data_IF_461138764855
#
_entry.id   IF_461138764855
#
_cell.length_a   1.000
_cell.length_b   1.000
_cell.length_c   1.000
_cell.angle_alpha   90.00
_cell.angle_beta   90.00
_cell.angle_gamma   90.00
#
_symmetry.space_group_name_H-M   'P 1'
#
loop_
_entity.id
_entity.type
_entity.pdbx_description
1 polymer ?
#
# COMPACT_ATOMS: atom_id res chain seq x y z
N UNK A 1 29.01 -15.14 -15.99
CA UNK A 1 28.34 -14.93 -14.93
C UNK A 1 27.85 -15.55 -13.92
N UNK A 2 28.50 -15.29 -12.70
CA UNK A 2 28.23 -15.94 -11.25
C UNK A 2 26.96 -15.55 -10.96
N UNK A 3 25.58 -15.81 -10.66
CA UNK A 3 24.53 -15.43 -10.36
C UNK A 3 24.71 -15.36 -8.65
N UNK A 4 24.49 -14.24 -7.62
CA UNK A 4 24.45 -13.97 -6.58
C UNK A 4 23.38 -15.27 -5.68
N UNK A 5 24.11 -16.44 -5.30
CA UNK A 5 23.24 -17.35 -4.44
C UNK A 5 21.81 -16.68 -3.26
N UNK A 6 22.22 -15.42 -3.07
CA UNK A 6 21.73 -14.92 -1.91
C UNK A 6 20.67 -13.96 -2.64
N UNK A 7 20.92 -13.93 -4.05
CA UNK A 7 19.56 -12.80 -4.56
C UNK A 7 18.49 -13.98 -5.33
N UNK A 8 18.94 -15.40 -5.89
CA UNK A 8 18.34 -16.44 -5.97
C UNK A 8 17.29 -16.98 -4.83
N UNK A 9 17.79 -16.75 -3.20
CA UNK A 9 16.88 -17.26 -2.14
C UNK A 9 15.74 -16.37 -1.55
N UNK A 10 16.25 -15.48 -1.97
CA UNK A 10 15.23 -14.24 -1.89
C UNK A 10 14.40 -13.99 -2.59
N UNK A 11 14.39 -14.11 -4.03
CA UNK A 11 14.05 -14.30 -5.34
C UNK A 11 12.57 -15.42 -4.93
N UNK A 12 13.11 -16.36 -4.60
CA UNK A 12 12.31 -17.81 -4.42
C UNK A 12 11.03 -18.11 -3.39
N UNK A 13 11.77 -17.09 -1.95
CA UNK A 13 11.67 -16.43 -0.53
C UNK A 13 9.84 -15.85 -1.09
N UNK A 14 9.97 -14.61 -2.35
CA UNK A 14 8.84 -13.68 -2.08
C UNK A 14 8.23 -14.38 -2.99
N UNK A 15 8.30 -15.37 -4.41
CA UNK A 15 7.51 -16.55 -4.74
C UNK A 15 6.82 -17.39 -4.08
N UNK A 16 7.31 -17.52 -2.53
CA UNK A 16 6.42 -18.54 -2.09
C UNK A 16 5.33 -17.33 -0.85
N UNK A 17 5.22 -16.40 -0.96
CA UNK A 17 4.53 -15.72 0.03
C UNK A 17 2.96 -15.99 0.60
N UNK A 18 2.83 -16.72 1.64
CA UNK A 18 1.55 -17.81 1.40
C UNK A 18 0.50 -16.09 2.51
N UNK A 19 0.62 -15.42 2.78
CA UNK A 19 -0.22 -14.48 3.24
C UNK A 19 -0.37 -13.08 2.28
N UNK A 20 0.43 -13.44 0.75
CA UNK A 20 0.10 -12.49 -0.57
C UNK A 20 -1.39 -12.29 -0.39
N UNK A 21 -2.35 -13.58 -0.84
CA UNK A 21 -3.24 -13.04 -1.14
C UNK A 21 -4.32 -12.67 -0.27
N UNK A 22 -3.69 -12.75 1.39
CA UNK A 22 -4.50 -11.38 2.40
C UNK A 22 -4.12 -10.24 1.91
N UNK A 23 -2.63 -9.94 1.36
CA UNK A 23 -2.00 -8.70 1.32
C UNK A 23 -3.24 -7.96 -0.18
N UNK A 24 -3.28 -9.10 -1.04
CA UNK A 24 -4.02 -8.36 -2.09
C UNK A 24 -5.68 -8.18 -1.70
N UNK A 25 -5.89 -8.79 -0.97
CA UNK A 25 -7.36 -8.45 -0.54
C UNK A 25 -7.35 -7.11 0.34
N UNK A 26 -6.68 -6.92 1.00
CA UNK A 26 -6.47 -5.73 2.50
C UNK A 26 -6.56 -4.80 1.72
N UNK A 27 -5.12 -4.72 0.42
CA UNK A 27 -5.09 -3.43 -0.29
C UNK A 27 -5.96 -3.44 -1.21
N UNK A 28 -6.71 -4.23 -1.84
CA UNK A 28 -8.29 -3.64 -2.37
C UNK A 28 -9.29 -3.22 -1.52
N UNK A 29 -9.52 -3.71 -0.09
CA UNK A 29 -10.69 -2.88 0.87
C UNK A 29 -9.55 -1.35 1.05
N UNK A 30 -8.50 -1.32 1.15
CA UNK A 30 -7.79 0.00 1.92
C UNK A 30 -8.39 0.84 0.36
N UNK A 31 -8.12 0.56 -0.87
CA UNK A 31 -7.86 1.40 -1.79
C UNK A 31 -9.54 2.04 -2.25
N UNK A 32 -10.55 0.89 -1.94
CA UNK A 32 -11.68 1.42 -2.27
C UNK A 32 -12.46 2.22 -0.89
N UNK A 33 -11.98 1.91 -0.19
CA UNK A 33 -11.97 2.92 1.72
C UNK A 33 -11.66 3.90 0.78
N UNK A 34 -10.14 4.07 0.76
CA UNK A 34 -9.37 5.62 0.45
C UNK A 34 -10.43 6.39 -0.70
N UNK A 35 -10.31 5.46 -1.61
CA UNK A 35 -11.22 6.40 -2.81
C UNK A 35 -12.64 6.70 -2.66
N UNK A 36 -13.18 5.93 -1.64
CA UNK A 36 -14.59 6.61 -1.18
C UNK A 36 -14.07 7.70 -0.27
N UNK A 37 -13.42 7.96 0.56
CA UNK A 37 -13.35 9.11 1.28
C UNK A 37 -12.55 9.91 0.73
N UNK A 38 -11.91 9.96 -0.35
CA UNK A 38 -11.44 11.23 -1.35
C UNK A 38 -12.41 11.81 -1.83
N UNK A 39 -13.26 10.83 -2.25
CA UNK A 39 -14.96 11.46 -2.81
C UNK A 39 -15.57 12.14 -2.02
N UNK A 40 -15.80 11.90 -0.37
CA UNK A 40 -16.91 12.46 0.23
C UNK A 40 -15.56 14.19 0.35
N UNK A 41 -14.61 13.61 0.84
CA UNK A 41 -13.84 14.51 1.19
C UNK A 41 -14.11 16.30 -0.24
N UNK A 42 -14.03 15.61 -1.29
CA UNK A 42 -14.08 16.53 -2.74
C UNK A 42 -15.06 16.95 -2.61
N UNK A 43 -16.38 16.65 -1.80
CA UNK A 43 -17.90 16.89 -1.53
C UNK A 43 -17.72 18.29 -0.76
N UNK A 44 -17.14 18.43 0.27
CA UNK A 44 -16.79 19.19 1.30
C UNK A 44 -16.36 20.66 0.67
N UNK A 45 -15.71 20.77 -0.40
CA UNK A 45 -14.78 21.60 -1.21
C UNK A 45 -16.23 22.80 -2.14
N UNK A 46 -15.74 23.89 -1.61
CA UNK A 46 -16.80 25.04 -2.19
C UNK A 46 -16.51 24.70 -3.89
N UNK A 47 -17.51 25.02 -4.43
CA UNK A 47 -17.77 24.91 -5.86
C UNK A 47 -18.61 26.00 -6.48
N UNK A 48 -17.75 26.99 -7.28
CA UNK A 48 -19.04 27.95 -7.75
C UNK A 48 -19.82 27.24 -9.00
N UNK A 49 -19.45 26.56 -9.82
CA UNK A 49 -20.60 25.51 -10.38
C UNK A 49 -20.36 23.91 -10.42
N UNK A 50 -21.24 23.09 -10.60
CA UNK A 50 -21.32 21.92 -10.74
C UNK A 50 -20.09 21.29 -11.73
N UNK A 51 -19.74 20.31 -11.32
CA UNK A 51 -18.67 19.54 -12.03
C UNK A 51 -19.56 18.77 -13.00
N UNK A 52 -19.17 18.72 -14.53
CA UNK A 52 -19.21 18.22 -15.47
C UNK A 52 -19.11 16.75 -15.21
N UNK A 53 -20.16 15.79 -15.51
CA UNK A 53 -20.19 14.33 -15.73
C UNK A 53 -18.60 13.35 -16.57
N UNK A 54 -18.24 14.64 -17.27
CA UNK A 54 -16.53 14.32 -17.94
C UNK A 54 -15.61 14.79 -16.80
N UNK A 55 -15.83 15.72 -15.79
CA UNK A 55 -15.42 16.14 -14.53
C UNK A 55 -15.19 15.03 -13.60
N UNK A 56 -16.36 14.96 -13.13
CA UNK A 56 -16.75 14.11 -12.54
C UNK A 56 -15.59 12.52 -12.70
N UNK A 57 -16.38 12.02 -14.00
CA UNK A 57 -15.47 10.81 -14.03
C UNK A 57 -14.07 10.74 -14.20
N UNK A 58 -13.40 11.97 -14.17
CA UNK A 58 -12.04 12.22 -14.64
C UNK A 58 -11.38 12.37 -12.88
N UNK A 59 -11.91 12.81 -12.04
CA UNK A 59 -11.90 13.01 -10.42
C UNK A 59 -12.25 11.36 -10.34
N UNK A 60 -13.04 11.01 -10.48
CA UNK A 60 -13.07 8.82 -9.79
C UNK A 60 -11.90 8.22 -10.20
N UNK A 61 -10.99 8.56 -11.19
CA UNK A 61 -9.92 7.87 -12.08
C UNK A 61 -9.21 8.24 -11.11
N UNK A 62 -8.83 9.97 -11.06
CA UNK A 62 -8.08 10.54 -10.11
C UNK A 62 -7.82 9.80 -8.54
N UNK A 63 -8.90 9.88 -7.43
CA UNK A 63 -8.80 9.00 -6.15
C UNK A 63 -8.50 7.71 -6.63
N UNK A 64 -9.44 7.00 -7.93
CA UNK A 64 -8.56 5.80 -7.68
C UNK A 64 -7.08 5.40 -7.51
N UNK A 65 -6.31 5.98 -8.61
CA UNK A 65 -4.86 5.78 -8.61
C UNK A 65 -4.17 6.28 -7.45
N UNK A 66 -4.85 7.28 -6.83
CA UNK A 66 -4.36 7.81 -5.68
C UNK A 66 -4.42 6.66 -4.27
N UNK A 67 -5.87 6.29 -4.12
CA UNK A 67 -5.93 5.26 -3.41
C UNK A 67 -5.60 3.77 -3.50
N UNK A 68 -5.44 3.81 -5.02
CA UNK A 68 -4.47 2.25 -5.05
C UNK A 68 -2.83 2.73 -4.76
N UNK A 69 -2.54 3.73 -4.79
CA UNK A 69 -0.96 4.45 -4.43
C UNK A 69 -0.44 4.12 -2.90
N UNK A 70 -1.59 4.23 -2.44
CA UNK A 70 -1.75 4.55 -0.90
C UNK A 70 -1.77 3.25 0.03
N UNK A 71 -2.86 1.95 -1.01
CA UNK A 71 -2.94 1.16 -0.51
C UNK A 71 -1.80 -0.15 -0.77
N UNK A 72 -0.61 0.23 -1.77
CA UNK A 72 0.28 -0.42 -1.81
C UNK A 72 1.66 0.53 -1.18
N UNK A 73 1.50 1.69 -0.92
CA UNK A 73 2.46 1.97 -0.04
C UNK A 73 2.49 1.47 1.26
N UNK A 74 3.93 2.21 2.22
CA UNK A 74 3.59 1.50 3.62
C UNK A 74 3.30 2.96 4.39
N UNK A 75 2.49 3.84 3.46
CA UNK A 75 2.35 5.45 3.79
C UNK A 75 0.80 5.69 3.45
N UNK A 76 -0.12 4.88 3.76
CA UNK A 76 -1.39 4.69 3.61
C UNK A 76 -2.13 4.99 4.69
N UNK A 77 -3.36 4.77 4.73
CA UNK A 77 -4.20 4.98 6.40
C UNK A 77 -4.03 4.06 7.20
N UNK A 78 -3.40 2.85 6.71
CA UNK A 78 -2.75 1.74 8.01
C UNK A 78 -4.17 0.84 7.68
N UNK A 79 -5.28 1.11 6.92
CA UNK A 79 -6.93 0.28 7.10
C UNK A 79 -5.96 -1.28 6.43
N UNK A 80 -4.91 -1.77 5.63
CA UNK A 80 -4.80 -2.62 5.47
C UNK A 80 -4.23 -3.05 6.20
N UNK A 81 -3.11 -3.09 7.54
CA UNK A 81 -2.88 -3.20 8.42
C UNK A 81 -3.83 -4.00 9.34
N UNK A 82 -4.24 -3.25 9.75
CA UNK A 82 -5.80 -3.45 10.66
C UNK A 82 -6.72 -4.91 9.83
N UNK A 83 -6.82 -4.79 8.30
CA UNK A 83 -7.65 -5.62 7.88
C UNK A 83 -6.29 -6.74 7.95
N UNK A 84 -5.31 -7.14 7.51
CA UNK A 84 -4.48 -8.20 7.83
C UNK A 84 -4.69 -8.54 8.85
N UNK A 85 -4.59 -8.26 10.28
CA UNK A 85 -4.55 -8.33 11.75
C UNK A 85 -6.14 -9.10 11.88
N UNK A 86 -7.00 -8.89 11.47
CA UNK A 86 -8.48 -9.81 11.42
C UNK A 86 -8.91 -10.61 10.71
N UNK A 87 -7.65 -10.59 9.27
CA UNK A 87 -8.14 -11.53 8.09
C UNK A 87 -7.09 -12.59 7.90
N UNK A 88 -6.18 -12.59 8.45
CA UNK A 88 -4.65 -13.53 8.81
C UNK A 88 -5.02 -14.47 9.98
N UNK A 89 -4.74 -15.56 9.69
CA UNK A 89 -4.73 -16.64 10.41
C UNK A 89 -3.94 -16.59 11.86
N UNK A 90 -3.74 -16.46 12.49
CA UNK A 90 -2.69 -16.50 14.12
C UNK A 90 -1.68 -17.03 13.36
N UNK A 91 -2.06 -18.20 13.03
CA UNK A 91 -0.51 -19.56 12.94
C UNK A 91 0.58 -19.27 11.49
N UNK A 92 -0.32 -17.82 10.98
CA UNK A 92 0.42 -17.01 9.24
C UNK A 92 0.77 -15.74 9.86
N UNK A 93 0.30 -15.22 10.81
CA UNK A 93 1.24 -13.61 11.08
C UNK A 93 2.59 -13.36 11.10
N UNK A 94 3.18 -14.51 11.24
CA UNK A 94 4.93 -14.40 11.53
C UNK A 94 5.09 -14.05 10.19
N UNK A 95 4.40 -14.46 9.09
CA UNK A 95 4.92 -14.22 7.20
C UNK A 95 4.88 -12.61 7.24
N UNK A 96 3.84 -11.62 7.79
CA UNK A 96 3.58 -10.40 7.68
C UNK A 96 5.03 -9.31 8.11
N UNK A 97 5.21 -10.01 8.93
CA UNK A 97 6.71 -9.54 9.81
C UNK A 97 7.77 -9.86 8.42
N UNK A 98 7.81 -10.80 7.91
CA UNK A 98 8.93 -11.34 6.93
C UNK A 98 8.74 -10.51 5.65
N UNK A 99 7.69 -10.56 5.43
CA UNK A 99 7.22 -9.64 4.06
C UNK A 99 7.77 -8.18 3.62
N UNK A 100 7.85 -7.34 5.28
CA UNK A 100 8.05 -5.92 4.88
C UNK A 100 9.34 -5.68 4.52
N UNK A 101 9.87 -5.08 3.26
CA UNK A 101 11.67 -5.18 3.11
C UNK A 101 11.74 -4.27 4.02
N UNK A 102 13.41 -4.34 4.28
CA UNK A 102 13.78 -3.59 5.40
C UNK A 102 14.13 -2.31 4.42
N UNK A 103 13.44 -1.70 4.62
CA UNK A 103 13.41 0.18 4.28
C UNK A 103 13.58 0.61 5.55
N UNK A 104 14.81 0.20 6.72
CA UNK A 104 15.29 0.95 7.97
C UNK A 104 16.84 1.13 7.93
N UNK A 105 17.46 0.52 6.86
CA UNK A 105 19.06 0.95 6.65
C UNK A 105 19.21 2.06 5.93
N UNK A 106 18.81 3.20 6.12
CA UNK A 106 19.60 4.14 5.30
C UNK A 106 19.19 5.99 5.91
N UNK A 107 19.04 5.59 6.89
CA UNK A 107 18.88 7.45 7.68
C UNK A 107 19.93 7.21 9.08
N UNK A 108 20.96 6.59 9.16
CA UNK A 108 21.92 6.83 10.55
C UNK A 108 23.24 6.65 9.57
N UNK A 109 23.69 7.74 8.69
CA UNK A 109 24.66 8.13 8.63
C UNK A 109 24.66 9.66 8.72
N UNK A 110 24.39 10.41 10.09
CA UNK A 110 25.00 11.72 10.18
C UNK A 110 26.43 12.39 9.77
N UNK A 111 26.66 13.14 8.64
CA UNK A 111 27.58 13.69 8.18
C UNK A 111 27.96 14.34 9.25
N UNK A 112 28.87 13.44 10.07
CA UNK A 112 29.90 14.48 11.48
C UNK A 112 31.13 13.90 9.42
N UNK A 113 31.96 15.20 9.45
CA UNK A 113 33.05 15.36 8.90
C UNK A 113 33.38 16.65 9.01
N UNK A 114 34.28 17.65 10.11
CA UNK A 114 34.85 18.82 10.48
C UNK A 114 35.60 18.68 9.59
#
# INVERSE_FOLDING_TARGET
MKINPQAQALATAQRNNPVKPYQDIAEGMETSFTSHMLAEMRKTVPKETPDSSAMEYYNSLLDYERAQTMAKSDSGLGVKKVILDQIVPQHMKHYLKNAQPAIRQGMTKENTNE
#
